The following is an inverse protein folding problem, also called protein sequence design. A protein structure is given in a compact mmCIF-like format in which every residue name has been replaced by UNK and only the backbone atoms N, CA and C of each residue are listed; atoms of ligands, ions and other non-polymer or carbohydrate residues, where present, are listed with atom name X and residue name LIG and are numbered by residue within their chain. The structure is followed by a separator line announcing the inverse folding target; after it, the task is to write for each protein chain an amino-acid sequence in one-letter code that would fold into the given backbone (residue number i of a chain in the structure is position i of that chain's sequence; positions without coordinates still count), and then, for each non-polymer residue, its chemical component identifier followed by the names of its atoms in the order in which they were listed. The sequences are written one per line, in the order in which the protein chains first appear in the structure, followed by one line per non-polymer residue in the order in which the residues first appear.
data_IF_437653064897
#
_entry.id   IF_437653064897
#
_cell.length_a   1.000
_cell.length_b   1.000
_cell.length_c   1.000
_cell.angle_alpha   90.00
_cell.angle_beta   90.00
_cell.angle_gamma   90.00
#
_symmetry.space_group_name_H-M   'P 1'
#
loop_
_entity.id
_entity.type
_entity.pdbx_description
1 polymer ?
#
# COMPACT_ATOMS: atom_id res chain seq x y z
N UNK A 1 -4.65 -9.25 -9.90
CA UNK A 1 -5.81 -9.73 -9.77
C UNK A 1 -6.24 -9.19 -11.46
N UNK A 2 -7.57 -10.42 -11.25
CA UNK A 2 -8.39 -11.15 -12.46
C UNK A 2 -9.75 -10.35 -11.80
N UNK A 3 -10.04 -9.45 -12.89
CA UNK A 3 -11.47 -8.59 -13.35
C UNK A 3 -11.98 -9.56 -14.71
N UNK A 4 -13.65 -9.72 -14.37
CA UNK A 4 -14.63 -9.97 -14.97
C UNK A 4 -14.93 -8.84 -15.41
N UNK A 5 -15.44 -8.74 -16.96
CA UNK A 5 -16.01 -7.87 -17.69
C UNK A 5 -17.22 -8.72 -18.86
N UNK A 6 -18.41 -7.73 -18.49
CA UNK A 6 -19.62 -7.89 -19.26
C UNK A 6 -20.33 -6.54 -19.68
N UNK A 7 -21.62 -7.30 -20.30
CA UNK A 7 -22.46 -5.86 -20.54
C UNK A 7 -23.06 -5.30 -19.26
N UNK A 8 -23.28 -6.07 -18.39
CA UNK A 8 -23.21 -5.30 -16.95
C UNK A 8 -22.52 -4.43 -16.23
N UNK A 9 -21.47 -4.53 -16.82
CA UNK A 9 -19.67 -3.99 -16.38
C UNK A 9 -18.51 -4.65 -15.17
N UNK A 10 -18.10 -4.62 -14.48
CA UNK A 10 -17.07 -5.56 -13.68
C UNK A 10 -16.84 -6.36 -13.04
N UNK A 11 -16.98 -7.33 -12.64
CA UNK A 11 -16.23 -7.75 -11.39
C UNK A 11 -14.62 -8.23 -10.55
N UNK A 12 -14.21 -7.90 -9.35
CA UNK A 12 -12.96 -8.23 -9.38
C UNK A 12 -13.34 -8.52 -7.86
N UNK A 13 -12.59 -10.17 -7.49
CA UNK A 13 -11.82 -10.48 -6.23
C UNK A 13 -11.01 -9.95 -5.73
N UNK A 14 -10.97 -9.47 -4.45
CA UNK A 14 -9.80 -8.23 -3.95
C UNK A 14 -9.07 -9.51 -2.98
N UNK A 15 -9.73 -9.93 -2.47
CA UNK A 15 -9.02 -10.54 -1.10
C UNK A 15 -10.31 -11.53 -0.92
N UNK A 16 -9.62 -13.02 -0.79
CA UNK A 16 -9.95 -14.37 -0.34
C UNK A 16 -9.63 -14.79 1.16
N UNK A 17 -10.18 -15.47 1.98
CA UNK A 17 -9.76 -16.18 3.16
C UNK A 17 -8.93 -17.09 2.45
N UNK A 18 -8.88 -17.77 1.42
CA UNK A 18 -8.59 -18.90 1.05
C UNK A 18 -7.59 -18.68 -0.16
N UNK A 19 -6.94 -17.53 -0.08
CA UNK A 19 -5.46 -16.60 -0.95
C UNK A 19 -4.73 -17.12 -0.19
N UNK A 20 -3.65 -17.96 -0.81
CA UNK A 20 -2.34 -18.50 -0.22
C UNK A 20 -1.55 -17.93 0.39
N UNK A 21 -1.43 -15.97 0.13
CA UNK A 21 -0.91 -15.27 0.58
C UNK A 21 -1.90 -14.86 2.12
N UNK A 22 -3.14 -15.08 1.90
CA UNK A 22 -3.93 -14.19 3.32
C UNK A 22 -3.25 -14.48 4.52
N UNK A 23 -3.28 -13.67 5.29
CA UNK A 23 -3.27 -14.28 6.77
C UNK A 23 -4.32 -14.05 7.72
N UNK A 24 -4.85 -13.28 8.00
CA UNK A 24 -6.35 -13.01 8.78
C UNK A 24 -6.81 -12.09 8.30
N UNK A 25 -7.65 -11.29 8.84
CA UNK A 25 -8.39 -10.06 8.84
C UNK A 25 -8.74 -9.32 10.24
N UNK A 26 -7.78 -8.16 10.41
CA UNK A 26 -7.80 -7.09 11.42
C UNK A 26 -8.76 -5.95 11.23
N UNK A 27 -9.10 -5.42 9.92
CA UNK A 27 -9.62 -4.53 9.68
C UNK A 27 -9.92 -4.69 8.36
N UNK A 28 -10.84 -3.38 7.58
CA UNK A 28 -10.59 -2.65 6.46
C UNK A 28 -11.06 -1.18 6.22
N UNK A 29 -10.25 -0.44 5.97
CA UNK A 29 -10.47 0.93 5.65
C UNK A 29 -10.17 1.40 4.19
N UNK A 30 -10.76 2.28 3.61
CA UNK A 30 -10.34 2.88 2.24
C UNK A 30 -9.93 4.45 2.76
N UNK A 31 -8.65 4.83 2.20
CA UNK A 31 -7.96 6.30 2.13
C UNK A 31 -8.35 6.78 0.94
N UNK A 32 -9.15 8.21 1.00
CA UNK A 32 -8.92 8.41 -0.12
C UNK A 32 -7.79 9.85 -0.16
N UNK A 33 -7.53 10.10 -1.34
CA UNK A 33 -6.49 11.03 -1.74
C UNK A 33 -6.71 12.12 -2.56
N UNK A 34 -6.12 13.09 -2.62
CA UNK A 34 -5.86 14.19 -3.55
C UNK A 34 -5.35 13.82 -4.75
N UNK A 35 -4.94 14.86 -5.43
CA UNK A 35 -3.61 14.42 -6.76
C UNK A 35 -2.41 14.71 -6.16
N UNK A 36 -1.99 14.47 -5.89
CA UNK A 36 0.05 14.90 -5.61
C UNK A 36 -0.23 14.74 -4.17
N UNK A 37 -1.25 14.13 -3.56
CA UNK A 37 -1.16 14.33 -1.75
C UNK A 37 0.04 12.83 -1.62
N UNK A 38 0.86 13.22 -0.70
CA UNK A 38 1.97 11.91 -0.29
C UNK A 38 1.62 11.34 1.31
N UNK A 39 1.39 9.88 1.20
CA UNK A 39 1.38 9.82 2.35
C UNK A 39 2.19 8.61 2.77
N UNK A 40 3.70 9.15 3.50
CA UNK A 40 4.17 8.04 4.00
C UNK A 40 5.07 8.78 5.38
N UNK A 41 6.32 8.41 5.92
CA UNK A 41 6.13 6.69 5.51
C UNK A 41 5.72 6.12 7.19
N UNK A 42 4.99 5.08 6.98
CA UNK A 42 4.64 3.92 7.89
C UNK A 42 5.22 2.38 7.89
N UNK A 43 5.16 2.26 9.17
CA UNK A 43 5.34 0.88 9.25
C UNK A 43 5.00 0.67 10.18
N UNK A 44 4.87 -1.26 10.85
CA UNK A 44 3.95 -1.68 11.83
C UNK A 44 5.36 -3.14 12.39
N UNK A 45 4.93 -3.41 13.31
CA UNK A 45 5.77 -4.38 13.91
C UNK A 45 4.88 -5.63 14.21
N UNK A 46 3.81 -5.66 13.95
CA UNK A 46 2.91 -6.70 14.25
C UNK A 46 2.35 -7.04 12.87
N UNK A 47 1.54 -5.93 12.05
CA UNK A 47 0.54 -6.23 11.04
C UNK A 47 1.10 -5.75 9.76
N UNK A 48 0.38 -6.51 9.06
CA UNK A 48 0.60 -6.90 7.66
C UNK A 48 -0.40 -6.01 6.94
N UNK A 49 0.02 -5.17 6.03
CA UNK A 49 -1.06 -4.43 5.17
C UNK A 49 -1.37 -4.90 3.41
N UNK A 50 -2.46 -4.96 3.03
CA UNK A 50 -2.91 -5.31 1.86
C UNK A 50 -3.51 -4.34 1.64
N UNK A 51 -2.61 -3.75 0.02
CA UNK A 51 -3.33 -2.19 -0.35
C UNK A 51 -3.86 -3.04 -1.76
N UNK A 52 -5.25 -2.45 -1.97
CA UNK A 52 -5.74 -2.33 -3.29
C UNK A 52 -6.40 -0.79 -3.33
N UNK A 53 -5.27 -0.32 -4.97
CA UNK A 53 -6.33 0.76 -5.02
C UNK A 53 -7.12 0.16 -6.25
N UNK A 54 -8.42 0.96 -5.65
CA UNK A 54 -9.81 0.38 -6.12
C UNK A 54 -10.00 1.30 -8.02
N UNK A 55 -9.57 2.91 -7.60
CA UNK A 55 -9.76 3.95 -8.79
C UNK A 55 -8.29 4.80 -8.28
N UNK A 56 -8.01 5.54 -9.71
CA UNK A 56 -6.94 5.84 -9.84
C UNK A 56 -5.62 5.25 -9.86
N UNK A 57 -4.51 6.33 -9.89
CA UNK A 57 -3.31 5.32 -9.72
C UNK A 57 -2.15 5.92 -8.80
N UNK A 58 -1.69 5.05 -8.05
CA UNK A 58 -1.02 5.55 -6.95
C UNK A 58 0.61 5.18 -7.33
N UNK A 59 1.50 5.36 -6.66
CA UNK A 59 2.68 5.03 -6.45
C UNK A 59 3.18 4.44 -5.18
N UNK A 60 3.76 3.27 -5.10
CA UNK A 60 4.17 2.64 -3.61
C UNK A 60 5.22 2.57 -3.87
N UNK A 61 6.14 3.04 -3.09
CA UNK A 61 7.41 2.67 -2.40
C UNK A 61 7.36 2.05 -1.36
N UNK A 62 8.23 0.81 -1.06
CA UNK A 62 8.50 -0.19 0.22
C UNK A 62 9.73 0.16 0.38
N UNK A 63 10.46 0.13 1.49
CA UNK A 63 11.84 0.34 2.03
C UNK A 63 12.00 -0.94 3.39
N UNK A 64 12.79 -1.97 3.04
CA UNK A 64 12.87 -2.60 4.13
C UNK A 64 13.77 -2.02 5.34
N UNK A 65 13.26 -2.39 6.67
CA UNK A 65 13.84 -1.21 7.71
C UNK A 65 14.25 -3.10 8.47
N UNK A 66 13.75 -4.03 8.44
CA UNK A 66 14.28 -4.94 9.40
C UNK A 66 15.84 -5.84 8.69
N UNK A 67 16.32 -5.84 10.57
CA UNK A 67 17.98 -5.77 9.88
C UNK A 67 19.00 -7.04 9.67
N UNK A 68 17.78 -8.21 9.91
CA UNK A 68 18.11 -9.49 9.70
C UNK A 68 17.01 -10.19 8.31
N UNK A 69 16.75 -9.27 7.65
CA UNK A 69 16.24 -9.62 6.38
C UNK A 69 17.55 -9.89 5.58
N UNK A 70 17.27 -10.56 4.43
CA UNK A 70 18.12 -10.66 3.32
C UNK A 70 17.98 -9.08 2.29
N UNK A 71 16.70 -8.72 2.01
CA UNK A 71 16.20 -7.48 1.52
C UNK A 71 16.58 -5.97 2.42
N UNK A 72 17.63 -6.50 3.34
CA UNK A 72 17.15 -4.88 4.41
C UNK A 72 18.00 -3.80 3.24
N UNK A 73 17.41 -2.66 4.21
CA UNK A 73 17.52 -1.70 3.44
C UNK A 73 17.26 -1.42 1.55
N UNK A 74 16.91 -2.31 1.24
CA UNK A 74 16.49 -2.63 -0.42
C UNK A 74 14.83 -1.75 -0.25
N UNK A 75 14.87 -0.72 -1.65
CA UNK A 75 13.65 -0.26 -1.89
C UNK A 75 13.11 -0.97 -3.43
N UNK A 76 12.20 -0.97 -3.22
CA UNK A 76 10.97 -1.30 -4.22
C UNK A 76 9.98 -0.43 -4.42
N UNK A 77 9.55 -0.23 -5.78
CA UNK A 77 8.43 0.95 -6.24
C UNK A 77 7.20 -0.08 -6.99
N UNK A 78 6.00 0.06 -6.70
CA UNK A 78 5.19 -0.34 -7.02
C UNK A 78 3.94 0.23 -7.77
N UNK A 79 3.05 0.12 -8.91
CA UNK A 79 2.03 0.96 -9.49
C UNK A 79 1.26 0.28 -9.00
N UNK A 80 -0.27 0.86 -8.54
CA UNK A 80 -1.56 0.46 -8.46
C UNK A 80 -3.08 1.05 -8.66
N UNK A 81 -3.46 0.49 -9.21
CA UNK A 81 -4.90 1.28 -9.82
C UNK A 81 -5.44 0.87 -10.98
N UNK A 82 -6.25 1.77 -11.95
CA UNK A 82 -7.07 1.50 -12.52
C UNK A 82 -6.17 0.59 -13.98
N UNK A 83 -4.90 0.81 -14.11
CA UNK A 83 -3.77 0.51 -15.26
C UNK A 83 -3.39 -0.58 -14.34
N UNK A 84 -3.41 -1.00 -13.32
CA UNK A 84 -2.38 -1.99 -12.45
C UNK A 84 -3.37 -2.78 -11.78
N UNK A 85 -4.10 -3.54 -11.78
CA UNK A 85 -4.83 -3.93 -10.35
C UNK A 85 -4.63 -5.11 -9.78
N UNK A 86 -3.30 -4.62 -8.91
CA UNK A 86 -2.66 -5.96 -7.87
C UNK A 86 -3.45 -5.43 -6.34
N UNK A 87 -3.21 -6.77 -5.94
CA UNK A 87 -3.14 -6.73 -4.30
C UNK A 87 -1.37 -6.23 -3.87
N UNK A 88 -0.98 -5.55 -2.86
CA UNK A 88 0.05 -5.42 -2.62
C UNK A 88 -0.04 -6.15 -0.99
N UNK A 89 0.84 -7.13 -0.64
CA UNK A 89 1.17 -7.53 0.47
C UNK A 89 2.15 -7.13 0.86
N UNK A 90 2.41 -6.24 2.06
CA UNK A 90 3.79 -5.49 2.81
C UNK A 90 3.37 -6.09 4.23
N UNK A 91 4.51 -6.89 4.13
CA UNK A 91 5.12 -7.38 5.82
C UNK A 91 5.31 -6.51 7.04
N UNK A 92 5.01 -6.58 8.45
CA UNK A 92 5.65 -5.89 9.08
C UNK A 92 7.09 -5.67 9.30
N UNK A 93 7.62 -4.90 9.72
CA UNK A 93 8.85 -3.98 9.61
C UNK A 93 9.40 -3.31 8.12
N UNK A 94 8.11 -3.60 7.19
CA UNK A 94 8.37 -2.67 6.00
C UNK A 94 8.07 -1.39 5.94
N UNK A 95 9.28 -0.12 5.92
CA UNK A 95 8.21 1.15 5.52
C UNK A 95 7.74 1.56 3.87
N UNK A 96 6.89 2.28 4.47
CA UNK A 96 5.85 1.91 2.94
C UNK A 96 5.25 3.70 2.98
N UNK A 97 4.54 4.20 2.07
CA UNK A 97 3.76 5.03 1.74
C UNK A 97 3.14 4.72 0.24
N UNK A 98 2.28 5.95 -0.11
CA UNK A 98 2.12 6.15 -1.43
C UNK A 98 1.79 7.66 -1.71
N UNK A 99 1.99 8.14 -3.04
CA UNK A 99 1.58 9.17 -3.89
C UNK A 99 0.16 8.70 -4.75
N UNK A 100 -0.74 9.64 -5.03
CA UNK A 100 -1.62 10.02 -6.09
C UNK A 100 -1.10 10.86 -6.87
N UNK A 101 -0.58 9.35 -8.32
CA UNK A 101 0.13 10.11 -9.36
C UNK A 101 -0.63 10.02 -10.14
N UNK A 102 -2.20 9.97 -10.39
CA UNK A 102 -3.35 10.85 -11.28
C UNK A 102 -3.46 12.14 -10.98
N UNK A 103 -4.55 12.39 -11.97
CA UNK A 103 -5.41 13.81 -12.16
C UNK A 103 -6.79 13.77 -11.03
N UNK A 104 -7.08 13.05 -10.67
CA UNK A 104 -8.33 12.65 -9.72
C UNK A 104 -8.24 11.98 -8.83
N UNK A 105 -9.29 11.94 -7.85
CA UNK A 105 -9.08 11.58 -6.27
C UNK A 105 -8.71 10.17 -6.29
N UNK A 106 -7.69 9.24 -5.82
CA UNK A 106 -7.72 7.76 -5.74
C UNK A 106 -7.87 7.37 -4.41
N UNK A 107 -8.39 6.10 -4.18
CA UNK A 107 -9.21 5.73 -3.54
C UNK A 107 -8.34 4.11 -3.27
N UNK A 108 -7.07 3.72 -2.11
CA UNK A 108 -6.95 2.90 -1.60
C UNK A 108 -7.70 2.29 -0.62
N UNK A 109 -7.83 1.44 -0.33
CA UNK A 109 -8.38 -0.15 0.51
C UNK A 109 -7.30 -0.57 1.03
N UNK A 110 -7.18 -1.02 1.86
CA UNK A 110 -6.16 -1.59 3.05
C UNK A 110 -7.07 -2.70 4.00
N UNK A 111 -6.28 -3.79 3.68
CA UNK A 111 -7.38 -5.20 4.82
C UNK A 111 -6.18 -5.50 5.78
N UNK A 112 -5.81 -4.53 6.75
CA UNK A 112 -4.62 -5.00 7.80
C UNK A 112 -4.76 -6.29 8.77
N UNK A 113 -4.11 -6.68 9.09
CA UNK A 113 -4.14 -8.37 9.82
C UNK A 113 -4.79 -7.57 10.99
N UNK A 114 -4.39 -6.78 11.90
CA UNK A 114 -4.88 -6.05 13.41
C UNK A 114 -5.75 -4.86 13.19
N UNK A 115 -6.59 -5.15 14.07
CA UNK A 115 -7.61 -3.97 14.28
C UNK A 115 -6.62 -2.58 14.89
N UNK A 116 -7.03 -1.38 14.00
CA UNK A 116 -6.49 -0.43 15.28
C UNK A 116 -6.54 -0.62 16.46
N UNK A 117 -5.73 -0.15 17.36
CA UNK A 117 -5.83 0.11 19.13
C UNK A 117 -5.44 1.63 19.70
N UNK A 118 -6.26 2.21 19.75
CA UNK A 118 -5.84 3.72 19.95
C UNK A 118 -5.10 3.75 21.31
N UNK A 119 -5.27 3.02 21.99
CA UNK A 119 -4.39 2.75 23.62
C UNK A 119 -2.78 2.34 23.50
N UNK A 120 -2.46 1.61 22.31
CA UNK A 120 -1.32 0.64 21.78
C UNK A 120 -1.27 0.50 20.12
N UNK A 121 -1.30 1.89 19.82
CA UNK A 121 -1.25 1.56 18.02
C UNK A 121 0.45 0.94 17.69
N UNK A 122 0.14 0.12 16.73
CA UNK A 122 1.37 -0.55 16.20
C UNK A 122 1.38 0.76 14.71
N UNK A 123 1.47 1.63 14.90
CA UNK A 123 2.30 2.84 13.96
C UNK A 123 3.11 3.23 14.47
N UNK A 124 4.48 3.41 13.23
CA UNK A 124 5.21 3.88 13.10
C UNK A 124 5.52 5.05 12.27
N UNK A 125 6.46 5.85 12.44
CA UNK A 125 6.33 6.95 11.13
C UNK A 125 7.57 7.81 10.90
N UNK A 126 8.14 7.65 9.39
CA UNK A 126 8.82 8.63 9.48
C UNK A 126 9.10 9.98 8.08
N UNK A 127 9.60 10.92 8.67
CA UNK A 127 9.04 12.09 7.92
C UNK A 127 8.78 11.92 6.16
N UNK A 128 8.06 12.02 5.77
CA UNK A 128 7.97 11.78 3.91
C UNK A 128 9.21 11.91 3.13
N UNK A 129 10.17 13.32 3.46
CA UNK A 129 11.93 13.37 3.29
C UNK A 129 12.66 13.35 3.51
N UNK A 130 12.45 12.08 4.58
CA UNK A 130 13.69 11.16 5.80
C UNK A 130 14.59 10.85 4.75
N UNK A 131 16.11 11.80 5.03
CA UNK A 131 17.29 11.26 4.48
C UNK A 131 17.95 9.43 4.44
N UNK A 132 17.28 8.65 5.29
CA UNK A 132 17.52 7.46 5.53
C UNK A 132 16.59 6.74 4.60
N UNK A 133 15.89 7.35 3.43
CA UNK A 133 15.20 6.49 2.87
C UNK A 133 15.51 7.50 1.29
N UNK A 134 16.12 7.09 0.34
CA UNK A 134 16.82 7.49 -0.59
C UNK A 134 15.82 7.43 -1.98
N UNK A 135 14.42 8.06 -1.62
CA UNK A 135 13.20 8.03 -2.53
C UNK A 135 12.84 9.39 -3.02
N UNK A 136 12.78 9.19 -4.04
CA UNK A 136 12.01 10.50 -4.85
C UNK A 136 10.69 10.60 -5.17
N UNK A 137 10.46 11.00 -4.37
CA UNK A 137 8.77 11.55 -4.89
C UNK A 137 7.76 12.16 -5.59
N UNK A 138 8.82 12.83 -6.98
CA UNK A 138 8.61 13.35 -7.93
C UNK A 138 8.17 12.38 -8.82
N UNK A 139 7.30 13.18 -9.74
CA UNK A 139 7.26 12.37 -11.03
C UNK A 139 8.57 12.27 -11.89
N UNK A 140 8.52 11.43 -12.83
CA UNK A 140 9.95 10.93 -13.44
C UNK A 140 9.29 11.39 -14.72
N UNK A 141 9.85 12.64 -15.85
CA UNK A 141 9.80 13.17 -16.90
C UNK A 141 10.85 12.52 -17.67
N UNK A 142 10.42 12.31 -19.45
CA UNK A 142 11.27 11.93 -20.08
C UNK A 142 11.89 12.44 -21.30
#
# INVERSE_FOLDING_TARGET
LVTHVDERGSLTELIRCDDPFFEKFGQCYVSVSWPGVIRAWHWHKKQTDYFVCIRGMIKVPLFDLRPDSPTYRELNEFFLGDDNRIVLKIPPGVAHGFKNIGTEPCYLLNFPTEPYNPDDPDEYRLPYDTPEIPYSWDIKYR
#
